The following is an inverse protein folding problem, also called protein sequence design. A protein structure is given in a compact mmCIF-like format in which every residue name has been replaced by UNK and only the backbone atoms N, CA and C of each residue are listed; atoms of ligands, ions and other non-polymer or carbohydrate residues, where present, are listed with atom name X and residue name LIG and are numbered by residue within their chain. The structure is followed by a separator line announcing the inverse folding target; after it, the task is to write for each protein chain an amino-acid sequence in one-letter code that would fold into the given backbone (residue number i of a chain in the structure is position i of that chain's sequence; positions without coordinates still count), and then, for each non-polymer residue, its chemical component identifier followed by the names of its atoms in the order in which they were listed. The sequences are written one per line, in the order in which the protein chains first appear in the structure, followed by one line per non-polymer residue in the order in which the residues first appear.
data_IF_019289781325
#
_entry.id   IF_019289781325
#
_cell.length_a   1.000
_cell.length_b   1.000
_cell.length_c   1.000
_cell.angle_alpha   90.00
_cell.angle_beta   90.00
_cell.angle_gamma   90.00
#
_symmetry.space_group_name_H-M   'P 1'
#
loop_
_entity.id
_entity.type
_entity.pdbx_description
1 polymer ?
#
# COMPACT_ATOMS: atom_id res chain seq x y z
N UNK A 1 -8.98 -23.90 -27.20
CA UNK A 1 -9.56 -22.97 -26.80
C UNK A 1 -9.39 -21.45 -26.47
N UNK A 2 -9.12 -20.71 -27.05
CA UNK A 2 -8.43 -19.18 -26.37
C UNK A 2 -10.08 -18.66 -26.08
N UNK A 3 -9.96 -18.33 -24.75
CA UNK A 3 -10.87 -17.43 -24.19
C UNK A 3 -10.84 -15.75 -24.55
N UNK A 4 -11.07 -15.44 -25.99
CA UNK A 4 -11.06 -14.25 -26.17
C UNK A 4 -11.36 -13.02 -25.16
N UNK A 5 -10.69 -11.87 -24.47
CA UNK A 5 -10.80 -11.24 -23.22
C UNK A 5 -11.93 -10.52 -22.93
N UNK A 6 -12.63 -10.67 -21.52
CA UNK A 6 -14.07 -10.63 -21.23
C UNK A 6 -13.87 -9.07 -21.01
N UNK A 7 -13.76 -8.32 -21.98
CA UNK A 7 -14.50 -6.74 -22.24
C UNK A 7 -15.47 -6.93 -21.99
N UNK A 8 -16.71 -6.71 -21.05
CA UNK A 8 -18.00 -6.78 -20.51
C UNK A 8 -18.70 -5.02 -21.53
N UNK A 9 -19.56 -5.42 -21.69
CA UNK A 9 -20.04 -3.94 -22.82
C UNK A 9 -20.43 -2.95 -22.04
N UNK A 10 -19.98 -3.52 -19.93
CA UNK A 10 -20.32 -2.03 -19.38
C UNK A 10 -19.18 -0.79 -19.28
N UNK A 11 -18.13 -1.55 -19.57
CA UNK A 11 -17.04 -0.57 -19.66
C UNK A 11 -16.08 -0.88 -18.71
N UNK A 12 -16.02 -2.44 -17.98
CA UNK A 12 -15.08 -2.84 -16.62
C UNK A 12 -13.78 -3.40 -17.55
N UNK A 13 -12.68 -3.65 -17.00
CA UNK A 13 -11.86 -4.37 -17.48
C UNK A 13 -11.20 -4.78 -15.92
N UNK A 14 -10.27 -5.45 -16.42
CA UNK A 14 -9.01 -5.89 -15.52
C UNK A 14 -8.37 -4.75 -15.69
N UNK A 15 -6.96 -4.87 -14.42
CA UNK A 15 -6.06 -3.92 -14.88
C UNK A 15 -4.91 -4.20 -15.80
N UNK A 16 -3.87 -3.84 -16.16
CA UNK A 16 -3.16 -3.89 -17.09
C UNK A 16 -2.21 -5.28 -16.85
N UNK A 17 -2.24 -5.10 -15.32
CA UNK A 17 -0.95 -6.89 -14.97
C UNK A 17 -1.97 -7.75 -15.18
N UNK A 18 -3.14 -7.96 -14.84
CA UNK A 18 -3.86 -8.82 -15.11
C UNK A 18 -5.14 -9.34 -16.55
N UNK A 19 -5.36 -8.59 -17.32
CA UNK A 19 -6.02 -8.75 -18.88
C UNK A 19 -5.03 -9.36 -19.75
N UNK A 20 -3.39 -8.98 -19.58
CA UNK A 20 -2.82 -8.96 -20.94
C UNK A 20 -2.63 -8.16 -22.32
N UNK A 21 -3.94 -6.66 -21.87
CA UNK A 21 -4.46 -5.96 -22.76
C UNK A 21 -4.08 -4.48 -22.22
N UNK A 22 -3.57 -3.80 -22.52
CA UNK A 22 -3.59 -2.44 -21.97
C UNK A 22 -4.27 -1.55 -22.69
N UNK A 23 -5.26 -0.37 -21.81
CA UNK A 23 -5.99 1.03 -22.23
C UNK A 23 -5.20 1.76 -21.86
N UNK A 24 -3.83 1.83 -22.16
CA UNK A 24 -3.06 2.69 -22.24
C UNK A 24 -2.83 3.89 -23.35
N UNK A 25 -2.70 5.01 -23.24
CA UNK A 25 -2.83 5.33 -24.53
C UNK A 25 -1.29 5.31 -25.47
N UNK A 26 -0.10 4.52 -25.12
CA UNK A 26 1.36 4.26 -24.49
C UNK A 26 0.89 2.89 -24.38
N UNK A 27 0.82 1.95 -24.52
CA UNK A 27 1.08 0.74 -24.07
C UNK A 27 2.72 0.23 -23.63
N UNK A 28 3.59 0.98 -23.84
CA UNK A 28 5.05 0.65 -24.00
C UNK A 28 4.96 1.16 -22.72
N UNK A 29 5.23 2.72 -22.65
CA UNK A 29 4.91 3.17 -21.55
C UNK A 29 4.60 2.56 -20.15
N UNK A 30 3.58 2.01 -20.51
CA UNK A 30 2.66 1.31 -18.76
C UNK A 30 3.60 -0.14 -18.83
N UNK A 31 4.16 -0.47 -19.70
CA UNK A 31 5.25 -1.33 -19.75
C UNK A 31 6.52 -1.21 -18.82
N UNK A 32 6.93 -0.31 -19.07
CA UNK A 32 8.23 0.19 -18.62
C UNK A 32 8.16 0.81 -17.40
N UNK A 33 6.92 1.62 -17.09
CA UNK A 33 6.39 2.03 -15.85
C UNK A 33 6.27 1.24 -14.66
N UNK A 34 5.47 0.13 -14.68
CA UNK A 34 5.45 -1.26 -13.83
C UNK A 34 6.50 -1.94 -13.27
N UNK A 35 7.39 -1.95 -14.76
CA UNK A 35 8.79 -2.61 -14.17
C UNK A 35 9.69 -1.36 -13.50
N UNK A 36 8.88 -0.15 -13.41
CA UNK A 36 10.20 0.52 -12.66
C UNK A 36 9.27 0.71 -11.10
N UNK A 37 8.10 0.74 -11.08
CA UNK A 37 7.74 0.61 -10.09
C UNK A 37 7.73 -0.96 -9.03
N UNK A 38 8.40 -2.04 -9.42
CA UNK A 38 8.77 -3.11 -9.03
C UNK A 38 9.82 -3.11 -8.47
N UNK A 39 10.76 -2.26 -9.13
CA UNK A 39 12.17 -1.75 -8.72
C UNK A 39 11.86 -0.67 -7.48
N UNK A 40 11.08 0.37 -7.57
CA UNK A 40 11.15 1.19 -6.82
C UNK A 40 10.29 1.02 -5.57
N UNK A 41 9.80 -0.61 -5.39
CA UNK A 41 9.27 -0.67 -4.27
C UNK A 41 10.07 -1.50 -3.73
N UNK A 42 11.18 -2.40 -3.81
CA UNK A 42 11.91 -2.80 -3.34
C UNK A 42 13.10 -2.02 -2.77
N UNK A 43 13.35 -0.97 -3.56
CA UNK A 43 14.40 0.71 -2.94
C UNK A 43 13.48 1.08 -1.64
N UNK A 44 11.84 1.35 -1.82
CA UNK A 44 11.54 2.03 -0.76
C UNK A 44 11.20 1.03 0.39
N UNK A 45 11.16 -0.36 0.40
CA UNK A 45 11.43 -0.84 1.45
C UNK A 45 12.64 -1.06 2.53
N UNK A 46 13.65 -0.76 1.35
CA UNK A 46 14.64 -0.66 2.37
C UNK A 46 15.07 0.72 2.56
N UNK A 47 14.15 1.70 2.30
CA UNK A 47 14.38 3.24 2.58
C UNK A 47 14.48 3.42 3.89
N UNK A 48 15.15 4.25 4.72
CA UNK A 48 15.44 4.51 6.06
C UNK A 48 14.22 5.54 6.55
N UNK A 49 13.70 6.42 5.46
CA UNK A 49 12.39 6.98 5.71
C UNK A 49 11.00 6.32 5.89
N UNK A 50 10.99 5.24 5.41
CA UNK A 50 9.98 4.30 5.28
C UNK A 50 10.00 3.29 6.28
N UNK A 51 11.34 2.84 6.66
CA UNK A 51 11.16 1.98 8.12
C UNK A 51 10.87 3.01 9.34
N UNK A 52 11.71 4.25 9.29
CA UNK A 52 11.51 5.17 10.40
C UNK A 52 10.24 5.60 10.91
N UNK A 53 9.51 6.12 9.55
CA UNK A 53 8.21 6.02 10.07
C UNK A 53 7.08 5.19 10.24
N UNK A 54 7.80 3.88 9.55
CA UNK A 54 6.58 2.37 10.42
C UNK A 54 7.42 2.64 11.70
N UNK A 55 8.28 2.03 12.35
CA UNK A 55 9.42 2.36 13.55
C UNK A 55 8.43 2.99 14.83
N UNK A 56 8.23 4.74 14.41
CA UNK A 56 7.97 6.08 15.19
C UNK A 56 6.18 5.60 15.51
N UNK A 57 5.75 5.04 14.10
CA UNK A 57 4.65 4.72 14.51
C UNK A 57 4.17 3.62 15.37
N UNK A 58 4.95 2.72 15.25
CA UNK A 58 4.58 1.43 16.12
C UNK A 58 5.25 1.41 17.29
N UNK A 59 5.99 2.12 17.74
CA UNK A 59 6.51 2.92 19.17
C UNK A 59 5.63 3.27 19.70
N UNK A 60 4.77 4.25 18.87
CA UNK A 60 3.76 5.13 19.75
C UNK A 60 2.22 4.05 19.72
N UNK A 61 2.21 3.62 18.61
CA UNK A 61 0.69 2.72 18.79
C UNK A 61 1.20 1.48 20.10
N UNK A 62 2.21 1.26 20.28
CA UNK A 62 2.79 0.28 21.79
C UNK A 62 2.38 1.41 23.06
N UNK A 63 2.96 2.09 22.78
CA UNK A 63 3.20 3.08 23.98
C UNK A 63 1.71 3.54 24.85
N UNK A 64 0.88 3.41 23.53
CA UNK A 64 -0.91 3.79 23.47
C UNK A 64 -1.33 2.19 24.24
N UNK A 65 -1.01 1.11 23.81
CA UNK A 65 -1.55 0.00 24.19
C UNK A 65 -0.96 -0.13 25.36
N UNK A 66 -0.12 0.04 25.89
CA UNK A 66 1.05 -0.57 26.98
C UNK A 66 0.18 0.13 28.18
N UNK A 67 0.13 1.83 27.59
CA UNK A 67 -0.99 2.90 29.01
C UNK A 67 -2.22 2.17 29.29
N UNK A 68 -2.24 1.38 28.74
CA UNK A 68 -4.30 1.16 28.02
C UNK A 68 -4.59 -0.63 29.60
N UNK A 69 -3.44 -0.98 29.62
CA UNK A 69 -3.79 -2.61 29.88
C UNK A 69 -2.47 -2.62 31.39
N UNK A 70 -2.49 -1.27 31.99
CA UNK A 70 -1.99 -1.46 33.34
C UNK A 70 -0.78 -2.55 33.59
N UNK A 71 -0.41 -3.33 33.19
CA UNK A 71 0.82 -4.62 33.30
C UNK A 71 2.32 -4.22 32.25
N UNK A 72 3.10 -4.92 32.59
CA UNK A 72 4.43 -4.77 31.71
C UNK A 72 4.16 -5.42 30.53
N UNK A 73 4.48 -4.90 29.60
CA UNK A 73 3.97 -5.33 27.78
C UNK A 73 4.96 -6.58 27.84
N UNK A 74 5.45 -7.16 28.61
CA UNK A 74 6.25 -8.49 28.91
C UNK A 74 5.15 -9.41 29.82
N UNK A 75 4.02 -9.15 30.31
CA UNK A 75 2.71 -10.01 30.79
C UNK A 75 1.57 -9.62 29.88
N UNK A 76 1.64 -10.96 29.02
CA UNK A 76 0.23 -10.83 28.06
C UNK A 76 -0.79 -11.10 28.87
N UNK A 77 -1.28 -10.53 29.95
CA UNK A 77 -2.58 -10.71 30.22
C UNK A 77 -3.69 -10.90 29.55
N UNK A 78 -5.14 -10.99 30.02
CA UNK A 78 -6.18 -11.22 29.15
C UNK A 78 -6.77 -9.64 28.23
N UNK A 79 -6.27 -8.99 29.08
CA UNK A 79 -6.48 -7.43 28.22
C UNK A 79 -5.95 -7.40 27.02
N UNK A 80 -4.98 -7.18 27.18
CA UNK A 80 -3.59 -7.40 26.21
C UNK A 80 -4.33 -8.73 24.72
N UNK A 81 -4.09 -9.63 25.47
CA UNK A 81 -4.98 -10.58 24.71
C UNK A 81 -6.17 -10.16 23.38
N UNK A 82 -7.39 -9.55 24.22
CA UNK A 82 -8.31 -8.92 23.63
C UNK A 82 -8.36 -7.77 22.55
N UNK A 83 -7.15 -7.13 22.80
CA UNK A 83 -6.51 -5.95 22.03
C UNK A 83 -5.72 -6.83 20.95
N UNK A 84 -5.31 -7.59 21.31
CA UNK A 84 -4.21 -8.56 20.21
C UNK A 84 -5.10 -9.22 19.11
N UNK A 85 -6.07 -9.99 19.89
CA UNK A 85 -7.03 -10.69 18.71
C UNK A 85 -7.67 -9.62 17.91
N UNK A 86 -7.55 -8.58 18.22
CA UNK A 86 -8.45 -7.44 17.08
C UNK A 86 -7.46 -6.99 16.24
N UNK A 87 -5.69 -6.56 16.41
CA UNK A 87 -4.93 -6.24 15.89
C UNK A 87 -4.32 -7.27 14.90
N UNK A 88 -3.85 -8.29 15.82
CA UNK A 88 -3.48 -9.24 15.14
C UNK A 88 -4.45 -9.86 14.26
N UNK A 89 -4.34 -10.96 13.25
CA UNK A 89 -5.05 -11.61 12.61
C UNK A 89 -4.31 -12.85 11.63
N UNK A 90 -5.31 -13.69 10.99
CA UNK A 90 -4.92 -15.04 10.40
C UNK A 90 -5.11 -14.67 8.59
N UNK A 91 -5.11 -15.61 8.47
CA UNK A 91 -5.52 -15.09 6.42
C UNK A 91 -3.88 -15.33 6.09
N UNK A 92 -3.58 -16.51 5.16
CA UNK A 92 -2.32 -16.66 4.51
C UNK A 92 -2.32 -15.86 3.02
N UNK A 93 -3.60 -15.13 2.94
CA UNK A 93 -3.81 -15.10 1.83
C UNK A 93 -3.58 -13.11 1.97
N UNK A 94 -3.25 -13.17 3.01
CA UNK A 94 -3.45 -11.44 3.13
C UNK A 94 -1.84 -11.04 3.59
N UNK A 95 -1.54 -9.66 3.29
CA UNK A 95 0.23 -9.61 3.61
C UNK A 95 0.64 -8.93 4.48
N UNK A 96 1.14 -8.99 5.33
CA UNK A 96 1.84 -8.71 6.33
C UNK A 96 1.13 -9.39 7.48
N UNK A 97 0.53 -10.36 7.82
CA UNK A 97 -0.60 -10.65 8.92
C UNK A 97 0.58 -12.03 9.17
N UNK A 98 0.80 -12.38 10.64
CA UNK A 98 1.98 -13.04 11.75
C UNK A 98 0.83 -13.79 12.70
N UNK A 99 -0.80 -13.79 12.50
CA UNK A 99 -1.52 -14.36 13.26
C UNK A 99 -1.91 -13.87 14.06
N UNK A 100 -2.27 -14.28 15.17
CA UNK A 100 -2.88 -13.63 16.91
C UNK A 100 -2.45 -14.03 18.05
N UNK A 101 -0.96 -14.74 17.63
CA UNK A 101 -0.40 -14.89 19.02
C UNK A 101 0.19 -13.16 19.56
N UNK A 102 -0.37 -13.11 20.71
CA UNK A 102 0.12 -11.99 21.61
C UNK A 102 1.14 -12.25 21.32
N UNK A 103 2.47 -13.03 21.28
CA UNK A 103 4.26 -12.86 21.35
C UNK A 103 4.33 -12.45 20.45
N UNK A 104 3.76 -12.80 19.11
CA UNK A 104 4.06 -12.35 17.58
C UNK A 104 3.60 -10.69 17.32
N UNK A 105 2.54 -10.94 17.77
CA UNK A 105 1.49 -9.47 17.53
C UNK A 105 3.01 -8.04 18.08
N UNK A 106 2.95 -8.42 19.47
CA UNK A 106 3.89 -7.70 20.21
C UNK A 106 5.16 -7.57 19.33
N UNK A 107 5.67 -8.87 18.98
CA UNK A 107 6.92 -8.66 17.91
C UNK A 107 6.45 -7.63 17.40
N UNK A 108 5.82 -7.60 16.36
CA UNK A 108 5.49 -6.77 14.65
C UNK A 108 5.85 -5.53 16.16
N UNK A 109 5.02 -4.96 16.57
CA UNK A 109 6.02 -3.57 17.37
C UNK A 109 7.08 -3.01 17.71
N UNK A 110 7.64 -4.26 18.24
CA UNK A 110 8.99 -4.49 18.51
C UNK A 110 10.00 -3.96 17.57
N UNK A 111 10.26 -4.98 16.75
CA UNK A 111 11.25 -5.11 15.49
C UNK A 111 10.30 -6.04 14.45
N UNK A 112 9.28 -5.70 14.07
CA UNK A 112 8.66 -6.11 12.80
C UNK A 112 8.85 -5.68 11.67
N UNK A 113 8.88 -6.27 10.15
CA UNK A 113 9.10 -5.90 9.00
C UNK A 113 8.69 -4.66 8.53
N UNK A 114 8.40 -4.24 7.82
CA UNK A 114 7.74 -2.92 7.21
C UNK A 114 6.50 -3.20 6.56
N UNK A 115 6.66 -4.44 6.40
CA UNK A 115 4.99 -5.26 5.69
C UNK A 115 4.27 -5.46 6.99
N UNK A 116 4.82 -6.35 8.36
CA UNK A 116 4.02 -6.46 9.48
C UNK A 116 3.30 -5.04 10.07
N UNK A 117 4.64 -3.94 10.31
CA UNK A 117 4.54 -3.08 11.21
C UNK A 117 3.20 -2.34 10.15
N UNK A 118 3.10 -2.39 9.01
CA UNK A 118 2.17 -1.60 8.13
C UNK A 118 1.03 -1.95 8.31
N UNK A 119 0.50 -3.35 8.31
CA UNK A 119 -0.50 -4.04 8.54
C UNK A 119 -0.98 -3.52 9.91
N UNK A 120 -0.22 -3.94 10.87
CA UNK A 120 -0.85 -3.88 12.55
C UNK A 120 -1.30 -2.43 12.76
N UNK A 121 -0.32 -1.07 12.27
CA UNK A 121 -0.37 0.23 12.18
C UNK A 121 -1.48 0.53 11.73
N UNK A 122 -2.07 0.32 10.56
CA UNK A 122 -4.02 0.14 10.10
C UNK A 122 -4.70 -0.21 11.30
N UNK A 123 -4.70 -1.81 11.38
CA UNK A 123 -5.64 -2.51 12.51
C UNK A 123 -5.68 -1.69 14.06
N UNK A 124 -4.44 -0.96 14.19
CA UNK A 124 -4.84 -0.06 15.79
C UNK A 124 -4.96 0.88 15.21
N UNK A 125 -4.96 1.52 14.10
CA UNK A 125 -5.60 2.98 14.34
C UNK A 125 -6.91 2.72 14.14
N UNK A 126 -7.57 1.71 13.33
CA UNK A 126 -9.25 2.08 12.46
C UNK A 126 -9.99 1.23 13.68
N UNK A 127 -9.22 0.02 14.63
CA UNK A 127 -9.98 -0.70 15.31
C UNK A 127 -9.72 -0.58 16.98
N UNK A 128 -8.77 -0.46 17.14
CA UNK A 128 -8.51 0.21 18.52
C UNK A 128 -8.60 1.50 19.02
N UNK A 129 -7.86 2.48 18.14
CA UNK A 129 -7.81 4.20 18.62
C UNK A 129 -9.24 4.88 18.19
N UNK A 130 -9.60 4.16 16.95
CA UNK A 130 -11.15 4.62 16.29
C UNK A 130 -12.53 4.43 17.35
N UNK A 131 -12.77 2.98 18.12
CA UNK A 131 -13.21 2.75 19.17
C UNK A 131 -12.97 3.43 20.13
N UNK A 132 -11.96 3.36 20.60
CA UNK A 132 -11.50 4.33 21.73
C UNK A 132 -11.78 6.12 21.21
N UNK A 133 -11.80 6.87 20.08
CA UNK A 133 -12.06 7.97 20.03
C UNK A 133 -13.82 8.31 19.66
N UNK A 134 -14.26 6.97 19.47
CA UNK A 134 -16.02 6.62 19.77
C UNK A 134 -16.22 6.66 21.05
N UNK A 135 -16.04 6.19 22.06
CA UNK A 135 -16.06 5.81 23.26
C UNK A 135 -16.22 7.13 24.22
N UNK A 136 -17.71 7.84 24.93
CA UNK A 136 -17.87 9.03 25.88
C UNK A 136 -17.05 8.07 26.98
N UNK A 137 -17.51 6.88 27.87
CA UNK A 137 -16.92 5.92 28.99
C UNK A 137 -15.93 6.04 29.38
N UNK A 138 -14.90 6.18 28.99
CA UNK A 138 -13.73 6.23 28.73
C UNK A 138 -12.67 7.48 28.58
N UNK A 139 -13.08 8.53 28.53
CA UNK A 139 -12.85 9.74 27.87
C UNK A 139 -11.47 10.37 28.40
N UNK A 140 -11.44 10.53 29.66
CA UNK A 140 -10.62 10.80 30.59
C UNK A 140 -9.05 10.27 30.17
N UNK A 141 -9.32 8.77 30.44
CA UNK A 141 -8.30 7.81 30.31
C UNK A 141 -7.99 7.62 28.93
N UNK A 142 -8.29 7.90 28.11
CA UNK A 142 -8.23 8.05 26.89
C UNK A 142 -7.54 8.64 26.44
N UNK A 143 -7.39 10.42 26.82
CA UNK A 143 -7.24 11.33 26.25
C UNK A 143 -5.51 11.30 27.03
N UNK A 144 -5.51 10.65 28.53
CA UNK A 144 -4.26 10.77 28.93
C UNK A 144 -3.07 9.51 28.16
N UNK A 145 -4.12 8.37 27.44
CA UNK A 145 -3.44 7.46 27.04
C UNK A 145 -2.47 8.28 25.88
N UNK A 146 -3.92 8.70 24.94
CA UNK A 146 -2.85 9.86 23.71
C UNK A 146 -1.75 10.49 24.26
N UNK A 147 -1.97 10.98 25.38
CA UNK A 147 -0.94 12.40 25.40
C UNK A 147 0.30 11.31 26.05
N UNK A 148 0.21 10.49 26.77
CA UNK A 148 1.51 9.50 27.16
C UNK A 148 2.44 9.05 26.11
N UNK A 149 1.23 8.46 24.69
CA UNK A 149 2.04 8.15 23.69
C UNK A 149 2.57 9.09 22.70
N UNK A 150 2.56 10.36 22.74
CA UNK A 150 2.59 11.75 22.43
C UNK A 150 2.05 11.77 21.00
N UNK A 151 0.74 11.43 21.03
CA UNK A 151 -0.01 11.30 19.81
C UNK A 151 -0.29 12.72 19.15
N UNK A 152 -1.20 12.94 18.02
CA UNK A 152 -1.58 14.33 17.37
C UNK A 152 -2.70 14.40 18.24
N UNK A 153 -2.83 15.01 19.34
CA UNK A 153 -4.08 15.28 20.20
C UNK A 153 -4.98 16.18 19.54
N UNK A 154 -4.32 17.45 18.88
CA UNK A 154 -5.40 18.51 18.32
C UNK A 154 -6.50 17.64 17.05
N UNK A 155 -5.50 16.65 16.48
CA UNK A 155 -6.53 16.00 15.14
C UNK A 155 -7.12 14.91 15.23
N UNK A 156 -6.59 14.59 17.16
CA UNK A 156 -7.39 13.32 17.30
C UNK A 156 -8.79 13.53 18.76
N UNK A 157 -9.00 14.71 18.73
CA UNK A 157 -9.70 15.36 19.51
C UNK A 157 -10.67 16.13 18.38
N UNK A 158 -10.44 16.47 17.24
CA UNK A 158 -11.30 16.95 16.31
C UNK A 158 -11.56 15.77 15.37
N UNK A 159 -10.94 14.80 15.31
CA UNK A 159 -11.70 13.52 14.87
C UNK A 159 -12.81 12.78 15.60
N UNK A 160 -12.33 12.32 17.14
CA UNK A 160 -13.61 12.57 18.21
C UNK A 160 -14.85 13.26 18.17
N UNK A 161 -14.98 14.38 18.05
CA UNK A 161 -15.95 15.56 17.99
C UNK A 161 -16.52 15.54 16.56
N UNK A 162 -16.01 15.19 15.51
CA UNK A 162 -16.58 14.38 14.23
C UNK A 162 -17.27 13.33 14.46
N UNK A 163 -17.22 12.35 14.68
CA UNK A 163 -17.26 10.75 14.88
C UNK A 163 -18.68 10.97 15.93
N UNK A 164 -18.67 11.73 16.88
CA UNK A 164 -19.68 11.67 17.82
C UNK A 164 -20.33 12.63 17.29
N UNK A 165 -20.66 13.82 16.73
CA UNK A 165 -21.45 14.53 16.16
C UNK A 165 -22.36 13.78 14.67
N UNK A 166 -21.60 12.31 14.49
CA UNK A 166 -22.51 11.32 13.26
C UNK A 166 -22.70 10.63 13.84
N UNK A 167 -23.20 10.40 15.43
CA UNK A 167 -23.77 9.38 15.79
C UNK A 167 -22.69 8.15 16.20
N UNK A 168 -21.53 8.06 15.67
CA UNK A 168 -20.37 6.57 15.90
C UNK A 168 -20.46 6.47 17.45
N UNK A 169 -20.26 5.26 17.36
CA UNK A 169 -20.36 4.38 19.06
C UNK A 169 -18.80 3.28 18.78
N UNK A 170 -18.29 3.19 19.59
CA UNK A 170 -17.66 1.93 19.52
C UNK A 170 -17.37 0.74 18.62
N UNK A 171 -19.06 0.16 18.19
CA UNK A 171 -19.42 -0.93 17.99
C UNK A 171 -19.91 -0.12 16.34
N UNK A 172 -19.67 0.95 15.99
CA UNK A 172 -20.56 1.43 14.77
C UNK A 172 -19.48 2.32 13.65
N UNK A 173 -18.41 2.38 14.65
CA UNK A 173 -17.22 3.19 14.20
C UNK A 173 -16.71 2.51 12.80
N UNK A 174 -16.32 2.91 11.37
CA UNK A 174 -15.90 2.41 10.51
C UNK A 174 -14.34 2.95 10.56
N UNK A 175 -13.61 2.23 9.11
CA UNK A 175 -12.28 3.24 8.73
C UNK A 175 -12.31 4.50 8.27
N UNK A 176 -13.42 4.99 7.54
CA UNK A 176 -13.72 6.54 7.17
C UNK A 176 -13.85 7.51 8.01
N UNK A 177 -14.53 6.97 9.39
CA UNK A 177 -14.95 8.27 10.56
C UNK A 177 -13.43 8.48 10.73
N UNK A 178 -12.45 7.80 11.06
CA UNK A 178 -11.00 7.87 11.48
C UNK A 178 -10.00 8.43 10.61
N UNK A 179 -10.16 8.17 9.59
CA UNK A 179 -9.93 8.45 8.01
C UNK A 179 -10.49 8.85 6.97
N UNK A 180 -11.17 10.01 7.65
CA UNK A 180 -12.28 10.22 6.52
C UNK A 180 -11.07 11.02 4.81
N UNK A 181 -11.79 10.96 4.03
CA UNK A 181 -11.38 11.26 2.76
C UNK A 181 -11.64 12.67 2.48
N UNK A 182 -10.52 13.38 2.16
CA UNK A 182 -10.26 14.77 2.00
C UNK A 182 -11.21 15.08 1.03
N UNK A 183 -11.62 16.19 1.39
CA UNK A 183 -12.72 16.94 0.40
C UNK A 183 -11.56 17.40 -0.81
N UNK A 184 -12.31 16.94 -2.29
CA UNK A 184 -11.53 17.40 -3.32
C UNK A 184 -10.82 16.59 -3.83
N UNK A 185 -10.24 15.80 -3.25
CA UNK A 185 -8.75 14.68 -3.34
C UNK A 185 -9.30 13.34 -4.59
N UNK A 186 -8.50 13.23 -4.78
CA UNK A 186 -8.50 11.77 -5.92
C UNK A 186 -9.34 10.84 -5.07
N UNK A 187 -8.90 11.04 -3.75
CA UNK A 187 -9.79 9.69 -3.15
C UNK A 187 -11.34 9.86 -3.27
N UNK A 188 -12.09 10.52 -3.37
CA UNK A 188 -13.31 10.91 -3.63
C UNK A 188 -13.85 9.66 -4.69
N UNK A 189 -13.17 9.72 -5.80
CA UNK A 189 -13.48 8.44 -7.13
C UNK A 189 -12.79 7.28 -6.34
N UNK A 190 -12.40 6.91 -5.15
CA UNK A 190 -12.23 5.30 -4.51
C UNK A 190 -13.41 4.09 -5.16
N UNK A 191 -14.60 5.17 -4.87
CA UNK A 191 -15.72 4.14 -4.68
C UNK A 191 -16.58 3.95 -6.25
N UNK A 192 -16.09 4.61 -7.02
CA UNK A 192 -16.93 4.57 -8.27
C UNK A 192 -16.07 4.18 -9.20
N UNK A 193 -14.46 4.30 -9.09
CA UNK A 193 -13.33 3.69 -10.33
C UNK A 193 -13.52 2.45 -10.22
N UNK A 194 -13.86 1.82 -9.48
CA UNK A 194 -13.86 -0.12 -9.48
C UNK A 194 -15.00 -0.84 -9.16
N UNK A 195 -14.95 -2.13 -9.50
CA UNK A 195 -16.22 -2.70 -8.98
C UNK A 195 -15.11 -4.24 -8.22
N UNK A 196 -16.16 -5.00 -7.29
CA UNK A 196 -14.81 -6.19 -6.80
C UNK A 196 -15.13 -6.93 -8.04
N UNK A 197 -14.47 -8.09 -8.29
CA UNK A 197 -14.28 -9.08 -9.74
C UNK A 197 -15.55 -10.02 -9.39
N UNK A 198 -15.17 -9.97 -8.15
CA UNK A 198 -16.04 -11.35 -7.77
C UNK A 198 -17.66 -11.10 -7.70
N UNK A 199 -18.08 -10.14 -7.54
CA UNK A 199 -19.30 -9.58 -7.99
C UNK A 199 -20.04 -9.52 -9.32
N UNK A 200 -19.19 -8.91 -10.15
CA UNK A 200 -19.27 -9.04 -11.60
C UNK A 200 -19.33 -10.70 -11.98
N UNK A 201 -18.22 -10.93 -11.50
CA UNK A 201 -18.14 -12.98 -11.80
C UNK A 201 -19.46 -13.50 -11.53
N UNK A 202 -19.68 -13.27 -10.27
CA UNK A 202 -20.85 -13.98 -9.31
C UNK A 202 -22.78 -13.44 -10.24
N UNK A 203 -22.22 -12.50 -10.30
CA UNK A 203 -23.68 -11.90 -11.35
C UNK A 203 -23.75 -12.29 -12.61
N UNK A 204 -22.61 -13.11 -13.46
CA UNK A 204 -22.17 -13.18 -14.64
C UNK A 204 -22.45 -14.80 -14.93
N UNK A 205 -22.29 -15.38 -13.40
CA UNK A 205 -21.89 -17.10 -13.20
C UNK A 205 -22.00 -17.51 -11.87
N UNK A 206 -23.23 -17.65 -11.34
CA UNK A 206 -23.24 -17.36 -9.67
C UNK A 206 -22.61 -18.99 -9.04
N UNK A 207 -21.95 -20.01 -9.74
CA UNK A 207 -21.62 -21.10 -9.54
C UNK A 207 -19.73 -21.08 -9.80
N UNK A 208 -19.42 -19.95 -9.56
CA UNK A 208 -18.38 -19.84 -9.95
C UNK A 208 -17.65 -19.19 -8.36
N UNK A 209 -16.65 -20.06 -8.39
CA UNK A 209 -15.96 -19.97 -7.01
C UNK A 209 -14.24 -18.71 -7.07
N UNK A 210 -14.62 -17.75 -6.81
CA UNK A 210 -13.82 -16.23 -7.27
C UNK A 210 -12.44 -16.68 -6.67
N UNK A 211 -12.34 -17.70 -5.39
CA UNK A 211 -11.31 -17.73 -4.71
C UNK A 211 -10.01 -17.60 -4.99
N UNK A 212 -9.37 -18.06 -6.26
CA UNK A 212 -8.31 -18.67 -6.69
C UNK A 212 -7.80 -17.12 -7.94
N UNK A 213 -8.62 -16.58 -8.38
CA UNK A 213 -8.13 -15.86 -9.29
C UNK A 213 -7.54 -14.46 -8.95
N UNK A 214 -7.54 -14.37 -7.76
CA UNK A 214 -7.09 -12.69 -7.25
C UNK A 214 -5.55 -13.21 -6.46
N UNK A 215 -4.94 -14.42 -6.83
CA UNK A 215 -3.53 -14.85 -6.06
C UNK A 215 -2.48 -14.07 -6.73
N UNK A 216 -1.21 -13.81 -5.79
CA UNK A 216 -0.19 -12.80 -6.16
C UNK A 216 0.97 -14.05 -7.38
N UNK A 217 1.49 -13.96 -8.33
CA UNK A 217 2.35 -14.95 -8.72
C UNK A 217 3.69 -14.59 -8.68
N UNK A 218 3.96 -13.89 -7.41
CA UNK A 218 5.39 -13.57 -6.95
C UNK A 218 6.03 -14.05 -5.84
N UNK A 219 6.82 -14.07 -6.26
CA UNK A 219 7.79 -15.13 -5.08
C UNK A 219 7.99 -13.67 -3.45
N UNK A 220 8.39 -14.11 -2.79
CA UNK A 220 9.00 -13.11 -1.70
C UNK A 220 10.05 -12.43 -2.35
N UNK A 221 11.35 -12.98 -2.78
CA UNK A 221 12.75 -12.01 -3.55
C UNK A 221 11.94 -11.49 -4.63
N UNK A 222 10.71 -11.48 -5.09
CA UNK A 222 9.91 -10.17 -6.69
C UNK A 222 9.32 -8.95 -5.88
N UNK A 223 8.36 -9.22 -4.87
CA UNK A 223 7.78 -8.30 -3.82
C UNK A 223 8.85 -6.89 -3.57
N UNK A 224 10.06 -7.15 -3.63
CA UNK A 224 11.36 -6.91 -2.56
C UNK A 224 10.55 -6.61 -1.23
N UNK A 225 10.28 -7.20 -0.45
CA UNK A 225 9.93 -6.97 0.72
C UNK A 225 10.67 -7.85 1.76
N UNK A 226 10.89 -7.42 2.73
CA UNK A 226 11.76 -8.32 3.89
C UNK A 226 10.40 -9.31 4.29
N UNK A 227 10.78 -10.70 4.65
CA UNK A 227 9.82 -11.50 4.99
C UNK A 227 10.28 -12.38 6.62
N UNK A 228 9.64 -12.08 7.51
CA UNK A 228 9.99 -13.19 8.77
C UNK A 228 9.86 -14.07 8.89
N UNK A 229 9.97 -14.77 9.58
CA UNK A 229 9.57 -16.29 10.39
C UNK A 229 8.26 -16.66 10.81
N UNK A 230 7.53 -15.63 11.05
CA UNK A 230 6.14 -15.16 11.74
C UNK A 230 5.42 -15.57 10.15
N UNK A 231 5.72 -14.38 8.94
CA UNK A 231 4.70 -14.41 8.04
C UNK A 231 5.38 -16.05 7.38
N UNK A 232 6.04 -16.79 7.25
CA UNK A 232 6.75 -17.93 7.19
C UNK A 232 6.13 -19.31 7.63
N UNK A 233 5.40 -19.01 9.00
CA UNK A 233 4.61 -19.62 9.74
C UNK A 233 3.43 -19.71 9.34
N UNK A 234 3.09 -18.91 9.07
CA UNK A 234 1.57 -18.26 8.38
C UNK A 234 1.15 -19.08 7.14
N UNK A 235 2.51 -19.11 6.31
CA UNK A 235 2.45 -19.65 5.43
C UNK A 235 2.79 -21.29 4.85
N UNK A 236 3.24 -21.72 6.13
CA UNK A 236 4.07 -23.17 6.24
C UNK A 236 2.36 -23.95 7.10
N UNK A 237 1.61 -22.94 8.24
CA UNK A 237 -0.01 -23.83 8.79
C UNK A 237 -0.47 -24.69 7.73
N UNK A 238 -1.02 -24.12 6.90
CA UNK A 238 -1.80 -25.17 5.61
C UNK A 238 -0.86 -25.74 4.96
N UNK A 239 0.64 -25.78 4.49
CA UNK A 239 0.76 -25.78 3.13
C UNK A 239 2.40 -26.10 4.01
N UNK A 240 2.82 -26.98 4.80
CA UNK A 240 4.62 -27.24 5.06
C UNK A 240 5.40 -27.82 4.29
N UNK A 241 5.11 -27.94 3.26
CA UNK A 241 6.13 -27.97 1.66
C UNK A 241 6.22 -26.74 0.96
N UNK A 242 5.73 -25.56 1.61
CA UNK A 242 5.88 -24.15 0.95
C UNK A 242 7.63 -23.82 0.99
N UNK A 243 7.53 -23.12 0.09
CA UNK A 243 9.24 -22.86 0.24
C UNK A 243 9.36 -21.40 -0.40
N UNK A 244 9.71 -20.75 0.47
CA UNK A 244 9.98 -19.06 0.50
C UNK A 244 11.26 -18.35 -0.50
N UNK A 245 11.48 -19.31 -1.39
CA UNK A 245 12.80 -18.76 -2.09
C UNK A 245 11.82 -19.01 -3.34
N UNK A 246 10.94 -20.15 -3.53
CA UNK A 246 10.98 -20.44 -5.02
C UNK A 246 9.41 -20.37 -5.07
N UNK A 247 8.26 -20.50 -4.17
CA UNK A 247 6.65 -20.84 -4.34
C UNK A 247 6.46 -19.21 -3.94
N UNK A 248 4.99 -18.78 -5.13
CA UNK A 248 4.47 -17.97 -5.09
C UNK A 248 4.14 -17.65 -3.55
N UNK A 249 3.69 -16.47 -3.60
CA UNK A 249 2.91 -15.91 -2.17
C UNK A 249 1.50 -16.39 -2.42
N UNK A 250 1.06 -16.67 -1.41
CA UNK A 250 -0.53 -16.91 -1.47
C UNK A 250 -1.20 -15.53 -1.11
N UNK A 251 -0.92 -14.32 -1.15
CA UNK A 251 -1.12 -12.96 -1.06
C UNK A 251 -2.41 -12.99 -2.07
N UNK A 252 -3.65 -12.22 -1.93
CA UNK A 252 -4.28 -11.79 -2.77
C UNK A 252 -3.84 -10.29 -3.29
N UNK A 253 -3.19 -10.45 -4.32
CA UNK A 253 -3.41 -8.73 -5.26
C UNK A 253 -4.28 -8.34 -5.39
N UNK A 254 -4.35 -6.66 -4.50
CA UNK A 254 -5.71 -6.21 -4.76
C UNK A 254 -5.75 -5.62 -6.55
N UNK A 255 -4.80 -5.60 -7.06
CA UNK A 255 -5.22 -5.06 -8.43
C UNK A 255 -5.88 -6.41 -9.61
N UNK A 256 -6.03 -7.23 -8.98
CA UNK A 256 -6.42 -8.55 -9.29
C UNK A 256 -7.99 -8.82 -8.98
N UNK A 257 -8.44 -8.66 -7.81
CA UNK A 257 -9.53 -8.27 -6.97
C UNK A 257 -10.57 -7.65 -7.73
N UNK A 258 -9.90 -6.28 -8.36
CA UNK A 258 -10.92 -5.25 -8.27
C UNK A 258 -11.05 -5.24 -10.19
N UNK A 259 -12.48 -5.34 -10.77
CA UNK A 259 -12.31 -4.48 -12.05
C UNK A 259 -12.16 -2.62 -12.18
N UNK A 260 -11.56 -2.23 -12.87
CA UNK A 260 -11.59 -0.69 -13.05
C UNK A 260 -12.60 -0.25 -14.02
N UNK A 261 -13.44 0.57 -13.80
CA UNK A 261 -14.87 1.39 -14.55
C UNK A 261 -13.82 2.09 -15.06
N UNK A 262 -13.56 2.37 -16.33
CA UNK A 262 -12.85 3.00 -17.57
C UNK A 262 -13.92 4.43 -17.97
N UNK A 263 -15.32 4.09 -17.51
CA UNK A 263 -15.75 5.37 -17.79
C UNK A 263 -15.66 6.56 -16.64
N UNK A 264 -14.86 5.99 -15.87
CA UNK A 264 -14.54 7.42 -14.56
C UNK A 264 -13.26 8.13 -15.21
N UNK A 265 -13.86 9.65 -15.11
CA UNK A 265 -13.59 10.49 -15.43
C UNK A 265 -11.71 10.74 -14.73
N UNK A 266 -11.81 10.22 -13.62
CA UNK A 266 -10.28 9.96 -12.81
C UNK A 266 -9.18 8.71 -13.84
N UNK A 267 -9.91 7.56 -13.89
CA UNK A 267 -9.36 6.67 -14.84
C UNK A 267 -9.10 7.35 -15.76
N UNK A 268 -10.45 7.76 -16.98
CA UNK A 268 -9.91 8.02 -18.31
C UNK A 268 -8.67 9.30 -18.13
N UNK A 269 -8.43 9.91 -17.41
CA UNK A 269 -7.43 10.90 -16.72
C UNK A 269 -6.27 10.24 -17.02
N UNK A 270 -5.87 8.79 -16.28
CA UNK A 270 -4.68 8.43 -15.90
C UNK A 270 -4.46 7.09 -17.36
N UNK A 271 -4.90 6.80 -18.08
CA UNK A 271 -5.38 6.25 -19.58
C UNK A 271 -4.62 7.05 -20.31
N UNK A 272 -5.11 8.03 -20.76
CA UNK A 272 -4.62 9.42 -21.39
C UNK A 272 -2.61 9.30 -21.13
N UNK A 273 -2.36 9.41 -19.89
CA UNK A 273 -1.18 9.23 -19.66
C UNK A 273 -0.43 8.10 -19.35
N UNK A 274 -1.23 6.87 -19.75
CA UNK A 274 -0.51 5.80 -19.83
C UNK A 274 -0.18 5.55 -18.46
N UNK A 275 -0.65 5.69 -17.10
CA UNK A 275 0.05 5.44 -15.94
C UNK A 275 -0.51 4.00 -15.92
N UNK A 276 -0.06 3.02 -14.98
CA UNK A 276 -0.53 1.85 -14.22
C UNK A 276 -1.55 1.89 -13.51
N UNK A 277 -2.82 1.27 -13.70
CA UNK A 277 -3.55 1.41 -12.86
C UNK A 277 -4.27 -0.38 -11.86
N UNK A 278 -4.49 -0.51 -10.75
CA UNK A 278 -5.05 -1.71 -10.14
C UNK A 278 -5.93 -1.16 -9.71
N UNK A 279 -7.01 -0.41 -9.82
CA UNK A 279 -8.22 -0.29 -9.53
C UNK A 279 -8.53 0.97 -9.08
N UNK A 280 -8.27 2.07 -8.94
CA UNK A 280 -8.30 3.69 -8.52
C UNK A 280 -7.66 4.03 -7.49
N UNK A 281 -7.60 5.40 -6.84
CA UNK A 281 -7.32 6.08 -5.58
C UNK A 281 -7.19 5.27 -4.40
N UNK A 282 -5.42 5.06 -3.74
CA UNK A 282 -5.37 3.74 -2.87
C UNK A 282 -6.34 4.56 -1.51
N UNK A 283 -7.93 4.15 -1.19
CA UNK A 283 -8.45 4.56 0.20
C UNK A 283 -6.96 3.81 1.62
N UNK A 284 -6.58 2.24 1.03
CA UNK A 284 -5.39 2.07 2.21
C UNK A 284 -4.24 3.04 2.14
N UNK A 285 -3.96 4.17 1.15
CA UNK A 285 -2.75 4.64 1.39
C UNK A 285 -3.36 6.24 2.41
N UNK A 286 -4.80 6.42 2.16
CA UNK A 286 -5.33 7.33 2.82
C UNK A 286 -5.69 7.21 4.62
N UNK A 287 -5.55 5.88 4.37
CA UNK A 287 -5.72 5.37 5.70
C UNK A 287 -4.32 5.15 6.67
N UNK A 288 -3.13 5.19 5.62
CA UNK A 288 -2.00 4.74 6.64
C UNK A 288 -1.54 6.31 6.42
N UNK A 289 -1.90 7.37 6.17
CA UNK A 289 -1.64 8.87 5.50
C UNK A 289 -2.30 9.27 7.12
N UNK A 290 -3.52 9.04 7.33
CA UNK A 290 -3.85 9.70 8.35
C UNK A 290 -3.57 9.04 10.01
N UNK A 291 -3.15 7.53 9.64
CA UNK A 291 -2.24 6.73 10.92
C UNK A 291 -0.97 7.78 11.39
N UNK A 292 -0.36 8.36 10.06
CA UNK A 292 0.22 9.19 9.92
C UNK A 292 0.63 10.16 11.00
N UNK A 293 -0.74 11.02 10.33
CA UNK A 293 -0.71 12.26 11.01
C UNK A 293 -1.11 12.58 12.35
N UNK A 294 -1.89 10.97 12.98
CA UNK A 294 -2.57 10.37 14.24
C UNK A 294 -1.60 10.48 14.59
N UNK A 295 -0.42 9.43 14.73
CA UNK A 295 0.90 9.06 15.45
C UNK A 295 2.05 9.89 15.26
N UNK A 296 1.97 11.29 14.70
CA UNK A 296 2.97 12.24 14.48
C UNK A 296 4.33 11.80 13.69
N UNK A 297 3.93 11.10 12.80
CA UNK A 297 5.19 10.15 11.59
C UNK A 297 5.41 10.96 10.52
N UNK A 298 6.87 10.92 10.16
CA UNK A 298 7.00 11.81 8.23
C UNK A 298 5.96 11.18 7.55
N UNK A 299 5.45 12.33 6.75
CA UNK A 299 4.39 11.92 6.16
C UNK A 299 5.10 11.51 4.32
N UNK A 300 6.32 11.76 4.06
CA UNK A 300 7.06 10.88 3.20
C UNK A 300 7.38 9.77 3.13
N UNK A 301 8.46 9.05 4.61
CA UNK A 301 8.01 8.13 4.97
C UNK A 301 6.98 6.87 5.16
N UNK A 302 6.14 7.76 5.54
CA UNK A 302 4.42 6.90 5.40
C UNK A 302 4.22 6.45 4.20
N UNK A 303 4.72 7.71 3.07
CA UNK A 303 4.14 7.59 1.56
C UNK A 303 4.71 6.13 1.34
N UNK A 304 6.11 6.72 1.35
CA UNK A 304 7.15 5.41 0.95
C UNK A 304 6.81 4.45 1.40
N UNK A 305 6.37 4.38 2.73
CA UNK A 305 6.45 2.70 2.93
C UNK A 305 5.20 2.27 2.31
N UNK A 306 3.81 3.22 2.02
CA UNK A 306 3.01 2.65 1.27
C UNK A 306 3.31 2.06 -0.35
N UNK A 307 4.03 3.13 -0.94
CA UNK A 307 4.56 2.57 -2.09
C UNK A 307 5.41 1.41 -1.57
N UNK A 308 6.26 1.28 -1.00
CA UNK A 308 6.89 -0.60 -0.86
C UNK A 308 5.74 -1.96 -0.54
N UNK A 309 4.52 -1.82 0.68
CA UNK A 309 4.52 -2.23 0.63
C UNK A 309 3.16 -3.23 -0.35
N UNK A 310 2.10 -1.35 -0.81
CA UNK A 310 0.98 -1.75 -1.64
C UNK A 310 1.31 -2.07 -3.34
N UNK A 311 2.60 -1.54 -3.33
CA UNK A 311 3.21 -1.74 -4.55
C UNK A 311 3.90 -3.13 -4.56
N UNK A 312 4.87 -3.73 -3.76
CA UNK A 312 5.33 -4.68 -3.71
C UNK A 312 4.28 -5.98 -3.59
N UNK A 313 3.39 -6.05 -3.09
CA UNK A 313 2.30 -6.79 -2.64
C UNK A 313 1.53 -6.66 -3.84
N UNK A 314 1.36 -6.13 -4.82
CA UNK A 314 0.38 -5.98 -6.04
C UNK A 314 -0.62 -5.57 -5.42
N UNK A 315 -0.93 -4.86 -4.51
CA UNK A 315 -2.34 -4.15 -4.12
C UNK A 315 -2.80 -2.76 -5.24
N UNK A 316 -1.83 -1.91 -5.24
CA UNK A 316 -1.74 -0.77 -5.78
C UNK A 316 -0.71 0.03 -7.09
N UNK A 317 -1.17 0.40 -7.66
CA UNK A 317 0.37 1.47 -8.28
C UNK A 317 0.60 2.18 -7.91
N UNK A 318 1.32 2.88 -8.53
CA UNK A 318 2.70 4.25 -7.78
C UNK A 318 1.24 5.47 -8.06
N UNK A 319 0.94 5.78 -8.97
CA UNK A 319 -0.06 7.16 -9.10
C UNK A 319 -1.43 6.71 -8.14
N UNK A 320 -1.95 5.58 -7.64
CA UNK A 320 -2.87 5.37 -6.94
C UNK A 320 -2.37 5.94 -5.24
N UNK A 321 -1.48 5.65 -4.85
CA UNK A 321 -0.60 6.54 -3.55
C UNK A 321 -0.27 7.46 -3.66
N UNK A 322 0.57 7.78 -4.89
CA UNK A 322 0.84 9.62 -4.61
C UNK A 322 -0.18 10.04 -4.64
N UNK A 323 -1.76 9.80 -5.48
CA UNK A 323 -2.85 10.65 -5.38
C UNK A 323 -3.53 10.76 -4.38
N UNK A 324 -3.23 9.85 -3.58
CA UNK A 324 -3.99 8.88 -2.33
C UNK A 324 -3.43 10.25 -0.91
N UNK A 325 -2.02 10.39 -1.02
CA UNK A 325 -0.77 11.13 0.09
C UNK A 325 -0.82 12.49 -0.42
N UNK A 326 -1.07 13.17 -1.68
CA UNK A 326 -1.24 14.56 -1.78
C UNK A 326 -1.84 15.29 -0.80
N UNK A 327 -3.10 15.08 -0.35
CA UNK A 327 -4.47 16.07 0.17
C UNK A 327 -3.17 16.06 1.59
N UNK A 328 -2.51 15.01 2.22
CA UNK A 328 -1.61 15.45 3.54
C UNK A 328 -0.24 16.13 3.28
N UNK A 329 -0.20 17.09 2.19
CA UNK A 329 0.79 18.01 1.72
C UNK A 329 2.26 17.22 1.16
N UNK A 330 2.10 15.88 0.74
CA UNK A 330 3.05 15.17 -0.32
C UNK A 330 2.79 15.68 -1.22
N UNK A 331 4.16 16.20 -2.57
CA UNK A 331 4.34 16.39 -3.75
C UNK A 331 3.75 15.34 -4.68
N UNK A 332 3.06 15.69 -5.54
CA UNK A 332 2.60 15.05 -6.17
C UNK A 332 1.94 15.25 -8.20
N UNK A 333 2.97 14.95 -8.97
CA UNK A 333 3.13 15.41 -10.35
C UNK A 333 1.92 14.28 -10.73
N UNK A 334 0.83 14.81 -11.46
CA UNK A 334 -0.30 14.66 -12.31
C UNK A 334 -0.08 13.72 -13.48
N UNK A 335 1.18 13.36 -14.11
CA UNK A 335 1.29 13.33 -15.25
C UNK A 335 2.72 12.49 -15.05
N UNK A 336 3.51 11.92 -16.49
CA UNK A 336 4.16 11.40 -16.46
C UNK A 336 5.27 11.39 -15.74
N UNK A 337 5.44 12.51 -15.13
CA UNK A 337 6.69 12.98 -14.32
C UNK A 337 7.09 12.79 -12.85
N UNK A 338 5.80 11.78 -12.66
CA UNK A 338 5.36 11.59 -11.26
C UNK A 338 6.88 10.81 -10.78
N UNK A 339 7.50 9.91 -11.66
CA UNK A 339 8.50 8.79 -11.66
C UNK A 339 10.14 9.83 -11.33
N UNK A 340 9.76 11.16 -11.72
CA UNK A 340 11.26 11.58 -11.85
C UNK A 340 11.28 12.68 -10.10
N UNK A 341 9.88 12.56 -9.28
CA UNK A 341 9.77 13.45 -8.03
C UNK A 341 8.88 12.40 -7.15
N UNK A 342 9.78 11.47 -6.67
CA UNK A 342 9.01 10.66 -5.43
C UNK A 342 9.90 10.94 -4.16
N UNK A 343 10.00 12.11 -3.09
CA UNK A 343 10.31 12.09 -1.93
C UNK A 343 10.54 11.04 -1.17
N UNK A 344 11.25 10.99 -0.34
CA UNK A 344 12.47 11.62 -0.03
C UNK A 344 13.79 10.75 -0.93
N UNK A 345 12.99 9.94 -2.13
CA UNK A 345 14.16 9.47 -2.72
C UNK A 345 14.81 10.60 -3.88
N UNK A 346 16.32 10.56 -3.94
CA UNK A 346 16.88 11.16 -4.68
C UNK A 346 16.49 10.83 -6.02
N UNK A 347 16.95 11.61 -7.19
CA UNK A 347 17.29 11.27 -8.49
C UNK A 347 17.91 10.10 -9.11
N UNK A 348 19.23 9.64 -8.65
CA UNK A 348 20.09 8.67 -8.50
C UNK A 348 19.39 7.25 -8.65
N UNK A 349 18.76 7.35 -7.23
CA UNK A 349 18.21 6.25 -6.39
C UNK A 349 16.77 6.19 -7.15
N UNK A 350 16.05 7.03 -7.99
CA UNK A 350 15.23 6.66 -8.89
C UNK A 350 15.50 6.21 -10.46
N UNK A 351 16.67 6.58 -11.15
CA UNK A 351 17.53 6.10 -11.79
C UNK A 351 17.54 4.73 -11.71
N UNK A 352 18.40 4.62 -10.48
CA UNK A 352 18.43 2.96 -10.28
C UNK A 352 17.33 2.15 -10.49
N UNK A 353 16.18 2.57 -10.52
CA UNK A 353 15.06 1.97 -10.78
C UNK A 353 14.45 1.58 -12.27
N UNK A 354 14.96 2.63 -12.91
CA UNK A 354 14.91 2.74 -14.40
C UNK A 354 15.04 1.15 -15.02
N UNK A 355 15.46 1.42 -16.15
CA UNK A 355 15.73 0.12 -17.12
C UNK A 355 16.79 0.91 -17.71
N UNK A 356 18.67 0.62 -17.52
CA UNK A 356 19.81 1.20 -17.91
C UNK A 356 19.96 2.65 -17.27
N UNK A 357 19.33 2.79 -16.11
CA UNK A 357 19.38 4.07 -15.58
C UNK A 357 17.91 5.20 -16.00
N UNK A 358 17.43 4.67 -16.91
CA UNK A 358 16.35 6.09 -17.58
C UNK A 358 14.83 5.58 -16.82
N UNK A 359 14.43 6.48 -17.01
CA UNK A 359 12.90 6.75 -16.58
C UNK A 359 11.70 5.84 -17.42
N UNK A 360 10.76 5.33 -17.04
CA UNK A 360 9.69 5.49 -18.51
C UNK A 360 9.78 6.33 -19.57
N UNK A 361 9.70 6.05 -20.41
CA UNK A 361 9.81 6.85 -21.76
C UNK A 361 10.92 7.50 -22.44
N UNK A 362 11.98 7.13 -21.38
CA UNK A 362 13.08 8.49 -21.83
C UNK A 362 14.15 7.40 -22.59
N UNK A 363 13.98 8.03 -24.41
CA UNK A 363 14.62 7.53 -25.34
C UNK A 363 16.70 7.75 -24.82
N UNK A 364 16.89 6.54 -25.59
CA UNK A 364 18.68 6.71 -25.50
C UNK A 364 19.39 7.81 -26.60
N UNK A 365 19.75 8.40 -26.00
CA UNK A 365 20.33 9.36 -26.66
C UNK A 365 20.98 8.96 -28.09
N UNK A 366 20.64 9.40 -28.92
CA UNK A 366 21.55 8.84 -30.68
C UNK A 366 23.06 9.15 -30.53
N UNK A 367 23.32 7.66 -30.27
CA UNK A 367 24.82 7.62 -29.87
C UNK A 367 25.61 8.68 -31.02
N UNK A 368 26.61 9.16 -30.05
CA UNK A 368 27.82 10.32 -30.89
C UNK A 368 28.45 9.12 -31.76
N UNK A 369 28.04 8.62 -32.86
CA UNK A 369 28.75 7.96 -33.35
C UNK A 369 29.59 8.02 -34.14
N UNK A 370 30.66 7.41 -33.73
CA UNK A 370 32.08 7.57 -34.36
C UNK A 370 33.16 7.94 -35.53
N UNK A 371 32.71 9.41 -35.10
CA UNK A 371 33.83 10.94 -35.54
C UNK A 371 35.26 10.81 -35.07
N UNK A 372 35.67 9.92 -35.11
CA UNK A 372 37.10 9.38 -35.03
C UNK A 372 38.10 8.55 -36.21
N UNK A 373 37.91 8.66 -37.34
CA UNK A 373 38.27 8.40 -38.68
C UNK A 373 39.32 9.37 -38.73
N UNK A 374 40.62 9.71 -37.74
CA UNK A 374 41.35 10.57 -38.39
C UNK A 374 42.16 10.18 -39.83
N UNK A 375 41.87 10.94 -40.65
CA UNK A 375 42.72 10.68 -41.64
C UNK A 375 44.19 10.93 -41.62
N UNK A 376 45.40 10.59 -41.69
CA UNK A 376 46.74 10.84 -41.21
C UNK A 376 47.13 10.01 -42.80
N UNK A 377 47.61 10.49 -43.58
CA UNK A 377 48.13 10.42 -45.07
C UNK A 377 48.47 11.31 -45.94
N UNK A 378 49.27 12.14 -45.44
CA UNK A 378 50.42 12.82 -46.37
C UNK A 378 52.20 11.69 -46.31
N UNK A 379 52.13 11.72 -48.08
CA UNK A 379 53.67 11.53 -48.29
C UNK A 379 52.91 11.57 -49.97
N UNK A 380 53.69 12.17 -51.12
CA UNK A 380 55.08 12.98 -51.00
C UNK A 380 55.21 13.57 -52.27
N UNK A 381 56.22 14.62 -52.36
CA UNK A 381 56.75 15.06 -53.31
C UNK A 381 57.88 16.03 -53.13
#
# INVERSE_FOLDING_TARGET
MQRTGTDTDDGLTLGANTSGQSRAADPAFEVEAMAFERKLAAKASAHASAKGAMADMATKAKAYIRSGVGGAWDHADQRLAEIFDTVGQEGVEKSGFVGTAVADVMAVFDQGTLSEQYTHIVRFFTEVLARDLASSAKREEIDRRMKEAELNMPFLLDRRRAMLRAGGTPESVVTRDIAPVPPGSAVEHQGDARVRRDDVLKALNPETDPGETGRTEHTVAQTGLDFSDRQKAVHTKDDPSWDVQHDALKWLAGAKVWMINEKNTWVEAQRKLSLPLGGGPSGTTNTMMSAAKALRADKYGARLASIAFLVGASHHTLVEIMAAAEPFGCEYDPTQGIYRNIKPLTEDELRACGKDGRFPGESTPAGAGAGAGASAGRNGS
#
